data_IF_027373604537
#
_entry.id   IF_027373604537
#
_cell.length_a   1.000
_cell.length_b   1.000
_cell.length_c   1.000
_cell.angle_alpha   90.00
_cell.angle_beta   90.00
_cell.angle_gamma   90.00
#
_symmetry.space_group_name_H-M   'P 1'
#
loop_
_entity.id
_entity.type
_entity.pdbx_description
1 polymer ?
#
# COMPACT_ATOMS: atom_id res chain seq x y z
N UNK A 1 -11.72 41.73 6.84
CA UNK A 1 -11.09 40.31 6.93
C UNK A 1 -9.64 40.85 7.43
N UNK A 2 -8.85 40.27 7.95
CA UNK A 2 -7.21 40.44 8.01
C UNK A 2 -7.13 39.42 7.15
N UNK A 3 -5.65 39.94 6.14
CA UNK A 3 -5.41 39.03 5.39
C UNK A 3 -4.22 38.21 5.94
N UNK A 4 -4.42 37.20 6.80
CA UNK A 4 -3.54 36.44 7.21
C UNK A 4 -1.65 35.93 6.48
N UNK A 5 -2.03 36.76 5.04
CA UNK A 5 -0.58 35.83 4.27
C UNK A 5 -0.20 37.35 4.18
N UNK A 6 1.07 37.64 4.12
CA UNK A 6 1.90 38.55 3.74
C UNK A 6 2.10 38.19 2.00
N UNK A 7 2.44 39.53 1.45
CA UNK A 7 3.09 38.87 0.48
C UNK A 7 4.01 38.69 0.29
N UNK A 8 4.34 37.07 -0.24
CA UNK A 8 5.56 36.46 -0.31
C UNK A 8 5.93 35.83 -1.42
N UNK A 9 6.56 37.41 -2.42
CA UNK A 9 7.51 38.16 -3.26
C UNK A 9 8.41 38.33 -2.51
N UNK A 10 9.35 37.61 -2.17
CA UNK A 10 10.31 37.78 -1.78
C UNK A 10 11.58 38.68 -3.12
N UNK A 11 11.05 38.43 -4.02
CA UNK A 11 12.08 39.77 -5.11
C UNK A 11 11.48 40.95 -5.19
N UNK A 12 10.48 41.44 -4.74
CA UNK A 12 9.90 42.46 -4.47
C UNK A 12 10.74 44.15 -4.28
N UNK A 13 10.52 45.10 -3.76
CA UNK A 13 11.74 46.44 -3.77
C UNK A 13 11.69 46.69 -2.71
N UNK A 14 12.03 45.57 -1.64
CA UNK A 14 13.05 45.50 -0.39
C UNK A 14 14.05 45.99 -0.40
N UNK A 15 14.71 46.56 0.30
CA UNK A 15 16.57 46.64 0.58
C UNK A 15 17.11 46.24 0.44
N UNK A 16 18.21 46.13 -0.15
CA UNK A 16 19.15 45.05 -0.72
C UNK A 16 19.89 44.71 0.92
N UNK A 17 19.82 45.70 1.51
CA UNK A 17 20.26 45.04 3.47
C UNK A 17 19.43 44.41 3.53
N UNK A 18 18.28 43.71 3.98
CA UNK A 18 16.92 43.35 3.84
C UNK A 18 16.63 41.86 3.15
N UNK A 19 17.39 41.93 2.09
CA UNK A 19 17.17 40.42 1.75
C UNK A 19 18.08 39.20 2.07
N UNK A 20 17.55 38.21 2.56
CA UNK A 20 18.06 36.86 2.24
C UNK A 20 19.04 36.70 1.65
N UNK A 21 20.13 36.21 1.87
CA UNK A 21 21.00 35.43 1.14
C UNK A 21 19.84 33.90 0.33
N UNK A 22 20.12 33.56 -0.87
CA UNK A 22 19.83 32.72 -1.53
C UNK A 22 20.07 31.14 -0.81
N UNK A 23 19.25 30.74 -0.07
CA UNK A 23 20.15 30.04 0.91
C UNK A 23 19.67 29.89 2.78
N UNK A 24 19.73 30.68 3.24
CA UNK A 24 19.50 31.43 4.66
C UNK A 24 17.94 31.20 5.22
N UNK A 25 17.05 30.99 4.12
CA UNK A 25 15.68 30.22 4.77
C UNK A 25 15.37 29.55 3.75
N UNK A 26 15.88 28.59 2.89
CA UNK A 26 15.57 27.75 2.39
C UNK A 26 15.33 26.22 3.20
N UNK A 27 14.52 25.64 3.00
CA UNK A 27 13.71 24.72 4.09
C UNK A 27 14.37 23.48 4.08
N UNK A 28 15.49 23.55 5.20
CA UNK A 28 16.23 22.59 5.58
C UNK A 28 15.90 21.35 6.12
N UNK A 29 14.49 21.67 6.62
CA UNK A 29 13.90 19.94 7.26
C UNK A 29 13.00 19.76 6.22
N UNK A 30 12.44 20.14 5.52
CA UNK A 30 11.41 19.80 4.52
C UNK A 30 11.79 18.45 3.69
N UNK A 31 11.30 17.48 3.43
CA UNK A 31 11.47 16.00 2.97
C UNK A 31 11.17 17.07 1.06
N UNK A 32 12.32 16.59 0.46
CA UNK A 32 12.64 16.87 -1.20
C UNK A 32 11.17 16.77 -1.69
N UNK A 33 10.21 16.99 -2.96
CA UNK A 33 9.65 16.72 -3.13
C UNK A 33 9.75 15.24 -3.97
N UNK A 34 10.76 14.89 -4.14
CA UNK A 34 10.84 13.51 -5.25
C UNK A 34 10.58 12.90 -4.07
N UNK A 35 11.25 12.55 -2.73
CA UNK A 35 11.44 11.75 -1.32
C UNK A 35 10.19 11.67 -0.65
N UNK A 36 9.31 12.86 -0.83
CA UNK A 36 7.46 13.00 -0.92
C UNK A 36 7.02 11.87 -1.48
N UNK A 37 7.09 11.70 -2.99
CA UNK A 37 6.47 10.48 -4.03
C UNK A 37 7.19 9.54 -3.76
N UNK A 38 8.21 8.93 -3.29
CA UNK A 38 8.62 7.62 -3.36
C UNK A 38 8.39 6.97 -1.58
N UNK A 39 7.73 7.79 -0.58
CA UNK A 39 7.11 7.30 0.45
C UNK A 39 6.25 6.47 -0.07
N UNK A 40 5.12 7.40 -0.62
CA UNK A 40 3.86 7.36 -0.92
C UNK A 40 3.82 5.72 -1.65
N UNK A 41 4.92 5.70 -2.94
CA UNK A 41 4.86 4.14 -3.06
C UNK A 41 5.11 3.08 -2.62
N UNK A 42 6.26 3.49 -1.94
CA UNK A 42 6.48 2.49 -0.38
C UNK A 42 5.59 1.71 0.24
N UNK A 43 4.78 2.68 0.77
CA UNK A 43 3.37 2.56 1.55
C UNK A 43 2.78 1.81 1.07
N UNK A 44 2.03 1.97 0.14
CA UNK A 44 1.31 1.27 -0.93
C UNK A 44 2.23 0.17 -0.70
N UNK A 45 3.19 0.14 -1.19
CA UNK A 45 3.91 -1.53 -1.77
C UNK A 45 3.85 -2.61 -0.57
N UNK A 46 4.25 -1.67 0.53
CA UNK A 46 4.07 -2.87 2.08
C UNK A 46 2.94 -2.94 1.85
N UNK A 47 1.90 -2.37 2.32
CA UNK A 47 0.44 -2.60 2.57
C UNK A 47 0.18 -3.99 1.70
N UNK A 48 0.69 -4.08 0.74
CA UNK A 48 -0.38 -4.92 -0.28
C UNK A 48 0.26 -6.35 0.09
N UNK A 49 2.13 -6.03 -0.25
CA UNK A 49 2.82 -7.10 0.65
C UNK A 49 2.33 -7.91 1.83
N UNK A 50 2.09 -6.99 2.86
CA UNK A 50 1.67 -7.57 3.95
C UNK A 50 0.65 -8.25 4.05
N UNK A 51 -0.90 -7.44 3.19
CA UNK A 51 -2.04 -8.18 2.62
C UNK A 51 -2.37 -9.52 2.73
N UNK A 52 -1.19 -9.66 1.09
CA UNK A 52 -0.83 -10.87 0.28
C UNK A 52 -0.30 -11.74 1.52
N UNK A 53 0.80 -11.57 2.17
CA UNK A 53 1.11 -12.49 3.05
C UNK A 53 0.48 -12.84 4.54
N UNK A 54 -0.39 -12.21 5.08
CA UNK A 54 -1.36 -12.34 6.00
C UNK A 54 -2.37 -13.87 5.19
N UNK A 55 -2.97 -13.28 4.05
CA UNK A 55 -3.78 -14.26 3.49
C UNK A 55 -3.17 -15.58 2.70
N UNK A 56 -2.10 -15.49 2.33
CA UNK A 56 -0.94 -16.55 2.20
C UNK A 56 -1.27 -17.69 3.23
N UNK A 57 -0.32 -17.19 4.26
CA UNK A 57 -0.37 -17.79 5.41
C UNK A 57 -1.76 -18.32 6.35
N UNK A 58 -3.01 -17.79 6.28
CA UNK A 58 -4.31 -18.10 6.53
C UNK A 58 -4.32 -19.28 5.49
N UNK A 59 -3.90 -19.18 3.98
CA UNK A 59 -4.49 -20.27 3.04
C UNK A 59 -3.85 -21.40 3.41
N UNK A 60 -2.30 -21.04 3.57
CA UNK A 60 -1.52 -21.92 3.85
C UNK A 60 -1.63 -22.86 5.27
N UNK A 61 -1.97 -22.18 6.23
CA UNK A 61 -2.60 -23.52 7.57
C UNK A 61 -4.11 -24.09 6.85
N UNK A 62 -4.88 -23.32 6.09
CA UNK A 62 -6.18 -24.04 5.92
C UNK A 62 -5.77 -25.33 4.76
N UNK A 63 -5.31 -25.10 4.51
CA UNK A 63 -4.21 -26.43 3.18
C UNK A 63 -4.13 -27.36 3.97
N UNK A 64 -3.25 -27.44 5.16
CA UNK A 64 -2.46 -28.28 6.08
C UNK A 64 -3.54 -28.92 6.89
N UNK A 65 -4.54 -27.91 7.21
CA UNK A 65 -5.92 -28.88 8.00
C UNK A 65 -7.03 -29.91 6.85
N UNK A 66 -6.84 -29.18 5.60
CA UNK A 66 -8.03 -29.57 5.34
C UNK A 66 -7.18 -30.73 3.83
N UNK A 67 -6.25 -30.43 3.87
CA UNK A 67 -5.62 -31.10 2.48
C UNK A 67 -6.16 -31.02 1.01
N UNK A 68 -7.09 -29.85 0.81
CA UNK A 68 -8.00 -29.47 -0.12
C UNK A 68 -6.99 -28.49 -0.94
N UNK A 69 -7.03 -28.39 -2.30
CA UNK A 69 -5.91 -27.15 -2.50
C UNK A 69 -7.11 -26.11 -3.38
N UNK A 70 -8.35 -26.29 -3.04
CA UNK A 70 -9.40 -25.31 -3.37
C UNK A 70 -10.36 -25.21 -2.40
N UNK A 71 -10.74 -24.03 -1.41
CA UNK A 71 -11.63 -23.66 -0.37
C UNK A 71 -12.59 -24.58 0.22
N UNK A 72 -12.70 -25.81 -0.08
CA UNK A 72 -13.85 -26.88 0.47
C UNK A 72 -14.42 -26.77 -1.25
N UNK A 73 -13.98 -26.78 -2.27
CA UNK A 73 -15.40 -26.40 -3.15
C UNK A 73 -15.02 -27.62 -3.90
N UNK A 74 -15.02 -28.56 -4.00
CA UNK A 74 -15.12 -29.85 -4.75
C UNK A 74 -15.03 -31.41 -4.46
N UNK A 75 -15.88 -31.59 -3.61
CA UNK A 75 -15.92 -32.96 -2.44
C UNK A 75 -16.86 -33.43 -2.76
N UNK A 76 -17.16 -33.56 -4.44
CA UNK A 76 -18.65 -34.31 -4.70
C UNK A 76 -18.43 -35.42 -5.34
N UNK A 77 -17.17 -35.27 -6.11
CA UNK A 77 -16.74 -36.35 -7.30
C UNK A 77 -16.17 -37.07 -6.96
N UNK A 78 -16.10 -37.96 -5.78
CA UNK A 78 -16.06 -39.98 -5.35
C UNK A 78 -17.21 -40.21 -4.57
N UNK A 79 -17.90 -40.57 -5.21
CA UNK A 79 -19.06 -41.78 -5.25
C UNK A 79 -19.00 -42.96 -5.82
N UNK A 80 -17.48 -43.90 -5.35
CA UNK A 80 -17.32 -45.41 -5.98
C UNK A 80 -18.47 -46.19 -5.34
N UNK A 81 -20.02 -46.28 -6.14
CA UNK A 81 -20.95 -46.70 -5.88
C UNK A 81 -21.39 -47.89 -7.19
N UNK A 82 -20.51 -48.90 -7.46
CA UNK A 82 -20.38 -50.07 -8.46
C UNK A 82 -22.17 -50.67 -7.98
N UNK A 83 -23.05 -50.56 -8.04
CA UNK A 83 -24.20 -50.59 -7.79
C UNK A 83 -24.79 -50.78 -9.01
N UNK A 84 -25.06 -51.38 -10.34
CA UNK A 84 -25.32 -51.71 -11.31
C UNK A 84 -25.20 -53.20 -11.90
N UNK A 85 -25.17 -54.07 -11.44
CA UNK A 85 -24.65 -55.80 -11.92
C UNK A 85 -25.62 -56.33 -10.96
N UNK A 86 -26.73 -55.96 -10.22
CA UNK A 86 -27.46 -56.91 -9.54
C UNK A 86 -28.96 -56.78 -10.25
N UNK A 87 -29.47 -56.76 -11.62
CA UNK A 87 -30.42 -56.82 -11.73
C UNK A 87 -30.47 -57.52 -13.41
N UNK A 88 -31.04 -58.69 -13.37
CA UNK A 88 -31.07 -59.94 -13.82
C UNK A 88 -32.32 -58.89 -14.70
#
# INVERSE_FOLDING_TARGET
MPRIFSNLNLHGATPPRVQPRLGDWGPEQVPSTKSKKRMRIWASLALFAAMLAIFLLGWYVYHLMTGSWGFGIGVEAQLPIQISDASR
#
